data_IF_062852393821
#
_entry.id   IF_062852393821
#
_cell.length_a   1.000
_cell.length_b   1.000
_cell.length_c   1.000
_cell.angle_alpha   90.00
_cell.angle_beta   90.00
_cell.angle_gamma   90.00
#
_symmetry.space_group_name_H-M   'P 1'
#
loop_
_entity.id
_entity.type
_entity.pdbx_description
1 polymer ?
#
# COMPACT_ATOMS: atom_id res chain seq x y z
N UNK A 1 2.63 40.38 10.04
CA UNK A 1 3.51 39.28 11.38
C UNK A 1 2.30 38.03 11.40
N UNK A 2 2.27 37.22 10.69
CA UNK A 2 1.46 35.70 10.55
C UNK A 2 1.40 35.09 12.01
N UNK A 3 0.44 34.72 13.23
CA UNK A 3 0.57 34.78 14.20
C UNK A 3 0.53 33.14 13.55
N UNK A 4 0.77 32.00 14.47
CA UNK A 4 0.50 30.70 14.34
C UNK A 4 -0.34 30.18 14.93
N UNK A 5 -1.88 29.65 14.08
CA UNK A 5 -3.27 29.17 14.42
C UNK A 5 -2.57 28.33 15.25
N UNK A 6 -3.30 28.03 16.64
CA UNK A 6 -2.63 27.43 17.68
C UNK A 6 -3.20 25.41 17.33
N UNK A 7 -2.48 24.82 16.95
CA UNK A 7 -2.82 23.32 16.83
C UNK A 7 -3.57 22.75 17.71
N UNK A 8 -4.59 22.62 17.28
CA UNK A 8 -5.86 22.25 17.62
C UNK A 8 -5.93 20.68 17.86
N UNK A 9 -5.90 20.32 19.27
CA UNK A 9 -5.71 19.12 19.47
C UNK A 9 -7.24 18.39 19.42
N UNK A 10 -7.86 17.40 18.33
CA UNK A 10 -8.89 17.44 18.01
C UNK A 10 -9.33 16.25 19.61
N UNK A 11 -10.46 16.28 19.85
CA UNK A 11 -10.92 15.13 21.02
C UNK A 11 -10.92 14.35 20.51
N UNK A 12 -10.99 13.06 21.49
CA UNK A 12 -11.59 11.59 21.20
C UNK A 12 -12.96 11.36 20.63
N UNK A 13 -13.62 12.00 20.81
CA UNK A 13 -14.80 12.00 20.08
C UNK A 13 -15.07 12.33 19.19
N UNK A 14 -14.50 13.98 18.65
CA UNK A 14 -14.19 14.46 17.24
C UNK A 14 -13.48 13.61 16.39
N UNK A 15 -12.44 12.99 16.77
CA UNK A 15 -11.54 11.90 16.11
C UNK A 15 -12.61 10.84 15.54
N UNK A 16 -13.37 10.69 16.48
CA UNK A 16 -14.28 9.12 16.27
C UNK A 16 -15.18 9.77 15.00
N UNK A 17 -16.01 10.73 15.22
CA UNK A 17 -16.45 11.80 14.43
C UNK A 17 -16.06 11.35 12.80
N UNK A 18 -14.84 12.27 12.94
CA UNK A 18 -13.97 12.76 11.68
C UNK A 18 -13.56 11.27 10.62
N UNK A 19 -13.37 10.32 11.77
CA UNK A 19 -12.94 8.90 11.18
C UNK A 19 -14.52 8.32 10.23
N UNK A 20 -15.49 8.34 11.05
CA UNK A 20 -16.80 7.92 10.73
C UNK A 20 -17.14 8.89 9.16
N UNK A 21 -16.94 9.89 9.13
CA UNK A 21 -17.03 10.87 8.30
C UNK A 21 -16.27 10.46 6.85
N UNK A 22 -15.07 10.34 7.09
CA UNK A 22 -14.10 9.78 6.22
C UNK A 22 -14.48 8.26 5.39
N UNK A 23 -14.94 7.78 6.67
CA UNK A 23 -15.42 5.68 5.77
C UNK A 23 -16.61 6.45 5.26
N UNK A 24 -17.58 7.52 5.49
CA UNK A 24 -19.06 7.32 4.57
C UNK A 24 -18.30 7.63 3.64
N UNK A 25 -17.62 8.64 3.25
CA UNK A 25 -17.47 9.25 1.95
C UNK A 25 -16.39 8.42 1.30
N UNK A 26 -15.51 7.40 2.20
CA UNK A 26 -15.00 6.44 0.81
C UNK A 26 -16.42 5.44 0.64
N UNK A 27 -16.96 5.42 1.57
CA UNK A 27 -18.23 4.03 0.49
C UNK A 27 -18.78 4.89 -0.28
N UNK A 28 -18.70 6.10 -0.26
CA UNK A 28 -19.83 6.90 -1.97
C UNK A 28 -18.69 7.20 -2.95
N UNK A 29 -17.39 6.43 -2.91
CA UNK A 29 -16.56 6.46 -3.44
C UNK A 29 -15.74 7.68 -4.18
N UNK A 30 -16.12 8.76 -2.96
CA UNK A 30 -16.00 10.21 -3.41
C UNK A 30 -13.85 9.99 -3.15
N UNK A 31 -13.29 10.95 -3.95
CA UNK A 31 -12.04 11.20 -4.16
C UNK A 31 -11.11 11.52 -3.31
N UNK A 32 -10.44 10.82 -2.99
CA UNK A 32 -9.36 11.46 -2.02
C UNK A 32 -8.88 12.74 -1.35
N UNK A 33 -9.04 13.64 -2.75
CA UNK A 33 -8.58 15.28 -3.25
C UNK A 33 -9.87 15.68 -2.11
N UNK A 34 -11.06 15.14 -2.67
CA UNK A 34 -12.63 16.14 -2.46
C UNK A 34 -12.26 15.69 -0.81
N UNK A 35 -12.52 14.32 -0.58
CA UNK A 35 -12.31 13.98 1.03
C UNK A 35 -11.60 14.78 2.17
N UNK A 36 -10.23 14.66 1.36
CA UNK A 36 -9.04 16.24 2.26
C UNK A 36 -9.56 17.46 2.25
N UNK A 37 -10.47 18.21 1.14
CA UNK A 37 -10.73 19.37 1.19
C UNK A 37 -11.82 19.40 1.65
N UNK A 38 -13.14 18.74 1.71
CA UNK A 38 -14.19 18.57 3.00
C UNK A 38 -14.31 18.55 4.33
N UNK A 39 -13.05 17.83 4.51
CA UNK A 39 -12.59 16.93 6.14
C UNK A 39 -11.88 18.39 6.69
N UNK A 40 -10.67 18.75 5.81
CA UNK A 40 -9.97 19.80 6.26
C UNK A 40 -10.44 21.14 6.84
N UNK A 41 -11.57 21.69 5.94
CA UNK A 41 -12.56 22.69 6.17
C UNK A 41 -13.15 22.50 7.52
N UNK A 42 -13.92 20.97 7.54
CA UNK A 42 -14.84 21.07 8.65
C UNK A 42 -14.42 20.88 10.14
N UNK A 43 -12.56 20.35 10.25
CA UNK A 43 -12.38 19.69 11.35
C UNK A 43 -11.63 20.65 11.63
N UNK A 44 -10.91 21.62 10.39
CA UNK A 44 -9.71 22.56 10.83
C UNK A 44 -8.47 22.01 10.58
N UNK A 45 -8.48 21.23 9.84
CA UNK A 45 -7.19 20.27 9.76
C UNK A 45 -6.08 20.29 9.00
N UNK A 46 -4.98 20.03 8.59
CA UNK A 46 -4.36 20.42 7.41
C UNK A 46 -4.75 18.91 6.15
N UNK A 47 -4.34 18.94 5.41
CA UNK A 47 -4.63 17.92 3.85
C UNK A 47 -4.16 17.01 4.59
N UNK A 48 -2.72 16.90 5.03
CA UNK A 48 -1.61 15.86 5.27
C UNK A 48 -2.23 15.62 6.52
N UNK A 49 -2.94 16.07 7.75
CA UNK A 49 -3.24 15.16 8.38
C UNK A 49 -4.31 14.53 8.12
N UNK A 50 -5.40 14.73 7.27
CA UNK A 50 -6.25 14.06 6.93
C UNK A 50 -6.09 12.55 6.09
N UNK A 51 -4.79 12.80 5.44
CA UNK A 51 -4.39 11.75 5.06
C UNK A 51 -4.22 10.29 5.96
N UNK A 52 -3.58 10.53 7.10
CA UNK A 52 -3.70 9.91 8.27
C UNK A 52 -4.53 9.33 8.32
N UNK A 53 -5.62 9.92 8.72
CA UNK A 53 -7.02 9.24 9.12
C UNK A 53 -8.19 8.67 8.04
N UNK A 54 -7.70 8.89 6.46
CA UNK A 54 -7.78 8.22 5.56
C UNK A 54 -7.38 6.82 5.33
N UNK A 55 -6.11 6.92 5.76
CA UNK A 55 -5.30 5.31 5.98
C UNK A 55 -5.70 4.93 6.95
N UNK A 56 -6.08 4.98 7.70
CA UNK A 56 -6.84 4.50 9.22
C UNK A 56 -8.03 3.97 8.50
N UNK A 57 -8.90 5.03 8.02
CA UNK A 57 -10.24 4.31 7.76
C UNK A 57 -10.19 3.58 6.89
N UNK A 58 -9.30 3.75 6.00
CA UNK A 58 -9.28 2.07 4.71
C UNK A 58 -8.82 0.91 5.91
N UNK A 59 -7.84 0.65 6.42
CA UNK A 59 -7.49 0.00 7.48
C UNK A 59 -8.81 -0.44 7.72
N UNK A 60 -9.51 0.04 8.73
CA UNK A 60 -10.52 -0.13 9.44
C UNK A 60 -11.84 -0.76 9.19
N UNK A 61 -12.20 0.01 7.66
CA UNK A 61 -12.71 -0.87 6.86
C UNK A 61 -12.72 -2.17 6.23
N UNK A 62 -11.17 -2.27 5.82
CA UNK A 62 -10.63 -3.38 5.70
C UNK A 62 -11.07 -4.51 6.95
N UNK A 63 -10.42 -4.34 8.13
CA UNK A 63 -10.93 -4.89 9.17
C UNK A 63 -12.26 -5.40 9.38
N UNK A 64 -12.72 -4.28 9.50
CA UNK A 64 -14.54 -4.86 9.27
C UNK A 64 -15.31 -5.42 8.68
N UNK A 65 -14.79 -6.24 6.91
CA UNK A 65 -14.61 -6.77 6.33
C UNK A 65 -15.14 -8.25 7.10
N UNK A 66 -16.26 -9.04 7.29
CA UNK A 66 -16.63 -10.63 7.76
C UNK A 66 -16.99 -11.33 6.43
N UNK A 67 -16.67 -10.47 5.13
CA UNK A 67 -16.42 -12.09 3.89
C UNK A 67 -15.39 -12.70 3.71
N UNK A 68 -15.09 -13.45 3.80
CA UNK A 68 -14.40 -14.29 3.30
C UNK A 68 -13.49 -14.07 1.81
N UNK A 69 -12.20 -14.09 1.72
CA UNK A 69 -11.44 -13.31 0.79
C UNK A 69 -11.85 -13.56 -0.73
N UNK A 70 -12.17 -15.09 -0.35
CA UNK A 70 -12.35 -15.77 -1.75
C UNK A 70 -13.65 -15.54 -2.19
N UNK A 71 -14.61 -15.18 -1.60
CA UNK A 71 -16.17 -14.54 -1.99
C UNK A 71 -15.87 -13.39 -2.73
N UNK A 72 -15.26 -12.58 -2.07
CA UNK A 72 -15.02 -11.25 -2.50
C UNK A 72 -14.47 -11.33 -3.63
N UNK A 73 -13.63 -12.12 -4.13
CA UNK A 73 -12.91 -12.83 -5.41
C UNK A 73 -13.93 -12.92 -5.99
N UNK A 74 -14.72 -14.05 -6.21
CA UNK A 74 -16.10 -14.78 -6.87
C UNK A 74 -16.77 -13.37 -6.76
N UNK A 75 -17.48 -12.98 -6.67
CA UNK A 75 -18.06 -11.51 -6.56
C UNK A 75 -17.66 -10.68 -7.54
N UNK A 76 -16.12 -10.21 -7.44
CA UNK A 76 -15.79 -9.06 -8.27
C UNK A 76 -15.14 -9.90 -9.75
N UNK A 77 -14.77 -10.97 -9.85
CA UNK A 77 -14.90 -11.88 -11.09
C UNK A 77 -16.50 -12.01 -11.74
N UNK A 78 -17.48 -12.34 -11.11
CA UNK A 78 -18.62 -12.40 -11.48
C UNK A 78 -19.10 -11.06 -12.33
N UNK A 79 -18.76 -10.13 -11.17
CA UNK A 79 -19.36 -8.35 -12.00
C UNK A 79 -18.90 -8.11 -12.81
N UNK A 80 -17.09 -8.65 -13.29
CA UNK A 80 -16.42 -8.02 -14.21
C UNK A 80 -16.64 -8.93 -15.47
N UNK A 81 -17.62 -10.44 -15.60
CA UNK A 81 -17.84 -11.26 -16.32
C UNK A 81 -19.31 -10.64 -17.03
N UNK A 82 -20.06 -10.09 -16.03
CA UNK A 82 -21.20 -9.51 -16.37
C UNK A 82 -21.04 -8.23 -17.14
N UNK A 83 -20.43 -7.24 -17.06
CA UNK A 83 -19.79 -6.28 -17.21
C UNK A 83 -19.51 -6.43 -19.42
N UNK A 84 -18.77 -7.60 -19.28
CA UNK A 84 -18.16 -7.85 -20.39
C UNK A 84 -18.89 -8.63 -21.21
N UNK A 85 -20.13 -9.54 -21.10
CA UNK A 85 -21.45 -10.00 -21.43
C UNK A 85 -22.04 -8.53 -22.00
N UNK A 86 -21.88 -7.26 -21.72
CA UNK A 86 -22.25 -6.32 -22.47
C UNK A 86 -22.19 -5.57 -23.70
N UNK A 87 -22.89 -6.00 -24.77
CA UNK A 87 -22.39 -5.87 -26.52
C UNK A 87 -21.79 -4.05 -26.51
N UNK A 88 -22.35 -3.29 -25.25
CA UNK A 88 -22.16 -1.75 -26.00
C UNK A 88 -21.23 -0.89 -24.92
N UNK A 89 -20.17 -2.09 -24.50
CA UNK A 89 -19.33 -1.54 -23.27
C UNK A 89 -17.85 -0.95 -24.12
N UNK A 90 -17.68 0.14 -24.06
CA UNK A 90 -16.18 0.61 -24.70
C UNK A 90 -15.53 -0.57 -24.75
N UNK A 91 -14.55 -0.31 -25.88
CA UNK A 91 -13.23 -1.49 -26.23
C UNK A 91 -12.31 -1.19 -24.89
N UNK A 92 -11.94 0.41 -24.68
CA UNK A 92 -11.14 0.61 -23.37
C UNK A 92 -11.52 0.08 -22.11
N UNK A 93 -13.07 -0.39 -22.14
CA UNK A 93 -13.86 -0.49 -20.64
C UNK A 93 -13.60 -2.26 -20.39
N UNK A 94 -13.75 -2.73 -21.89
CA UNK A 94 -13.52 -4.51 -22.04
C UNK A 94 -11.90 -4.83 -21.63
N UNK A 95 -11.35 -3.79 -22.07
CA UNK A 95 -9.68 -4.11 -22.14
C UNK A 95 -9.20 -4.04 -19.96
N UNK A 96 -10.00 -3.05 -19.77
CA UNK A 96 -10.02 -3.16 -18.23
C UNK A 96 -10.35 -3.82 -17.45
N UNK A 97 -11.81 -4.73 -17.61
CA UNK A 97 -12.28 -5.44 -16.94
C UNK A 97 -11.40 -7.11 -17.30
N UNK A 98 -10.92 -7.20 -18.39
CA UNK A 98 -10.01 -8.23 -18.07
C UNK A 98 -8.52 -8.33 -17.74
N UNK A 99 -8.22 -7.03 -17.85
CA UNK A 99 -6.77 -6.82 -16.97
C UNK A 99 -7.23 -7.08 -15.32
N UNK A 100 -8.24 -6.69 -14.97
CA UNK A 100 -8.65 -6.61 -13.91
C UNK A 100 -9.14 -8.58 -13.57
N UNK A 101 -9.78 -8.94 -14.14
CA UNK A 101 -9.98 -10.44 -13.56
C UNK A 101 -8.52 -11.38 -14.37
N UNK A 102 -7.69 -11.09 -14.53
CA UNK A 102 -6.44 -11.31 -14.60
C UNK A 102 -5.44 -11.54 -13.36
N UNK A 103 -5.76 -9.80 -12.69
CA UNK A 103 -5.21 -9.44 -11.65
C UNK A 103 -5.98 -10.23 -10.42
N UNK A 104 -7.23 -11.13 -10.52
CA UNK A 104 -8.03 -11.55 -9.53
C UNK A 104 -7.65 -13.32 -9.44
N UNK A 105 -7.17 -13.19 -10.68
CA UNK A 105 -6.53 -14.80 -11.03
C UNK A 105 -5.26 -15.32 -10.80
N UNK A 106 -4.62 -14.05 -10.43
CA UNK A 106 -3.00 -13.87 -10.62
C UNK A 106 -2.43 -14.32 -12.04
N UNK A 107 -2.84 -14.35 -13.26
CA UNK A 107 -2.62 -14.29 -13.98
C UNK A 107 -1.50 -13.26 -14.69
N UNK A 108 -1.61 -12.17 -14.51
CA UNK A 108 -0.95 -10.83 -14.45
C UNK A 108 0.67 -11.49 -14.34
N UNK A 109 1.76 -11.32 -15.53
CA UNK A 109 3.32 -11.66 -15.22
C UNK A 109 3.48 -10.85 -13.89
N UNK A 110 3.79 -11.35 -12.73
CA UNK A 110 4.76 -10.45 -12.26
C UNK A 110 5.89 -9.26 -12.82
N UNK A 111 5.42 -7.75 -12.63
CA UNK A 111 6.11 -7.25 -13.22
C UNK A 111 7.14 -7.61 -12.46
N UNK A 112 8.69 -7.95 -12.73
CA UNK A 112 9.76 -8.45 -12.14
C UNK A 112 9.97 -7.24 -11.29
N UNK A 113 10.04 -7.68 -9.87
CA UNK A 113 10.38 -6.15 -9.13
C UNK A 113 11.58 -5.81 -9.90
N UNK A 114 11.40 -4.56 -10.27
CA UNK A 114 12.95 -3.67 -10.68
C UNK A 114 13.89 -4.45 -9.25
N UNK A 115 14.51 -5.30 -9.61
CA UNK A 115 15.89 -6.04 -8.74
C UNK A 115 16.77 -5.28 -8.51
N UNK A 116 17.39 -4.95 -7.51
CA UNK A 116 18.84 -3.87 -7.35
C UNK A 116 19.59 -4.35 -8.03
N UNK A 117 19.46 -3.96 -9.25
CA UNK A 117 21.16 -4.50 -10.18
C UNK A 117 21.82 -5.19 -9.50
N UNK A 118 22.47 -4.53 -8.14
CA UNK A 118 23.47 -4.92 -7.47
C UNK A 118 23.82 -6.43 -6.67
N UNK A 119 22.68 -6.58 -6.81
CA UNK A 119 22.57 -8.41 -6.45
C UNK A 119 22.69 -8.76 -7.58
N UNK A 120 22.15 -9.19 -8.53
CA UNK A 120 22.46 -9.88 -9.97
C UNK A 120 23.76 -9.54 -10.50
N UNK A 121 24.15 -8.24 -10.41
CA UNK A 121 25.79 -8.14 -10.50
C UNK A 121 26.66 -8.35 -9.67
N UNK A 122 26.30 -9.50 -8.40
CA UNK A 122 27.66 -10.05 -7.71
C UNK A 122 27.61 -10.97 -8.06
N UNK A 123 28.70 -10.65 -9.26
CA UNK A 123 29.79 -12.73 -9.54
C UNK A 123 30.26 -12.71 -8.80
N UNK A 124 30.85 -14.11 -8.51
CA UNK A 124 32.04 -14.83 -7.86
C UNK A 124 33.45 -14.24 -8.02
N UNK A 125 34.12 -13.58 -9.23
CA UNK A 125 34.68 -12.63 -9.46
C UNK A 125 35.12 -11.47 -9.02
N UNK A 126 33.71 -10.68 -8.72
CA UNK A 126 33.35 -9.85 -8.32
C UNK A 126 33.82 -9.66 -6.84
N UNK A 127 32.92 -10.48 -6.06
CA UNK A 127 33.58 -11.19 -4.51
C UNK A 127 34.42 -11.12 -4.06
N UNK A 128 35.45 -12.03 -5.27
CA UNK A 128 36.66 -12.02 -4.66
C UNK A 128 38.24 -11.16 -5.56
N UNK A 129 37.33 -10.32 -5.49
CA UNK A 129 37.75 -8.66 -6.01
C UNK A 129 37.96 -7.55 -5.02
N UNK A 130 36.56 -7.78 -4.23
CA UNK A 130 36.53 -6.86 -2.92
C UNK A 130 37.63 -6.73 -2.13
N UNK A 131 37.55 -5.50 -1.69
CA UNK A 131 38.03 -5.38 0.17
C UNK A 131 37.40 -5.76 0.85
N UNK A 132 38.07 -6.41 1.59
CA UNK A 132 37.35 -6.72 3.28
C UNK A 132 36.35 -6.17 3.63
N UNK A 133 36.48 -4.37 3.74
CA UNK A 133 35.45 -3.58 4.08
C UNK A 133 34.05 -3.25 2.91
N UNK A 134 34.61 -3.76 1.43
CA UNK A 134 33.52 -4.02 1.17
C UNK A 134 32.74 -5.25 0.81
N UNK A 135 33.38 -6.27 0.99
CA UNK A 135 32.79 -7.79 1.20
C UNK A 135 31.55 -7.79 2.65
N UNK A 136 32.15 -7.16 3.91
CA UNK A 136 31.24 -6.84 5.07
C UNK A 136 30.16 -5.54 4.52
N UNK A 137 30.21 -5.22 4.04
CA UNK A 137 29.14 -3.87 3.10
C UNK A 137 28.03 -4.92 2.27
N UNK A 138 28.68 -5.70 1.33
CA UNK A 138 27.82 -6.41 0.40
C UNK A 138 27.67 -7.57 1.51
N UNK A 139 27.88 -8.37 2.40
CA UNK A 139 27.27 -9.38 3.08
C UNK A 139 25.92 -8.89 3.87
N UNK A 140 26.11 -7.26 4.49
CA UNK A 140 24.95 -6.65 5.20
C UNK A 140 24.20 -6.75 4.32
N UNK A 141 24.08 -6.02 2.90
CA UNK A 141 22.82 -5.74 2.16
C UNK A 141 21.91 -7.05 1.32
N UNK A 142 23.29 -7.97 1.22
CA UNK A 142 22.65 -9.06 0.51
C UNK A 142 21.85 -9.80 1.71
N UNK A 143 22.45 -10.00 2.89
CA UNK A 143 21.88 -10.70 4.04
C UNK A 143 20.25 -9.81 4.13
N UNK A 144 19.95 -8.41 4.36
CA UNK A 144 19.28 -7.37 4.38
C UNK A 144 17.83 -7.68 3.64
N UNK A 145 18.36 -7.49 2.11
CA UNK A 145 17.55 -8.17 1.17
C UNK A 145 17.24 -9.68 1.28
N UNK A 146 17.39 -10.99 1.84
CA UNK A 146 17.11 -12.22 2.19
C UNK A 146 15.75 -11.92 3.40
N UNK A 147 16.08 -11.58 4.16
CA UNK A 147 15.01 -11.29 5.37
C UNK A 147 13.98 -10.47 4.59
N UNK A 148 13.99 -9.84 3.88
CA UNK A 148 13.19 -8.79 3.36
C UNK A 148 11.98 -9.97 1.84
N UNK A 149 12.99 -10.20 1.19
CA UNK A 149 12.05 -11.66 0.31
C UNK A 149 11.39 -12.67 1.20
N UNK A 150 12.25 -13.40 2.38
CA UNK A 150 11.69 -14.38 2.90
C UNK A 150 10.60 -14.43 3.96
N UNK A 151 10.28 -12.48 4.42
CA UNK A 151 9.22 -12.26 5.42
C UNK A 151 9.62 -12.49 6.87
N UNK A 152 10.91 -13.19 6.99
CA UNK A 152 11.37 -13.54 8.21
C UNK A 152 12.01 -12.48 9.24
N UNK A 153 12.09 -12.68 10.23
CA UNK A 153 12.71 -11.58 10.91
C UNK A 153 14.34 -11.87 10.88
N UNK A 154 14.99 -10.79 10.43
CA UNK A 154 16.23 -10.16 10.67
C UNK A 154 17.01 -10.67 11.83
N UNK A 155 17.83 -11.54 11.91
CA UNK A 155 18.27 -12.24 13.58
C UNK A 155 18.96 -10.38 13.95
N UNK A 156 18.53 -10.16 15.24
CA UNK A 156 19.18 -9.04 15.82
C UNK A 156 20.38 -9.26 16.06
N UNK A 157 21.75 -8.76 15.71
CA UNK A 157 23.17 -8.54 15.98
C UNK A 157 23.16 -8.66 16.98
N UNK A 158 23.42 -9.75 17.85
CA UNK A 158 23.96 -9.99 19.48
C UNK A 158 25.60 -10.09 19.02
N UNK A 159 25.87 -7.99 18.59
CA UNK A 159 27.14 -7.99 19.45
C UNK A 159 27.75 -7.53 20.66
N UNK A 160 27.70 -8.54 21.20
CA UNK A 160 28.45 -8.61 23.01
C UNK A 160 28.82 -10.17 23.66
N UNK A 161 29.38 -10.77 22.79
CA UNK A 161 30.10 -12.04 23.50
C UNK A 161 31.73 -11.73 23.30
N UNK A 162 31.65 -11.53 24.59
CA UNK A 162 33.54 -11.32 25.37
C UNK A 162 34.71 -12.24 24.41
#
# INVERSE_FOLDING_TARGET
>A
MTTPSPRTRITREQRHHLLQTIKALLGMHKHPSEIKRVVSKEFQLSPRSVERYITRARREMVESVTVPLEQMRAEAYHFYLYKLSNPNLSEREQIRCRERMDKLLGLDTPTQPRQKRFIRNLTLEKIKNMSVEELKETRKLVHKDYYRMTGEPSPKNDSAGR
#
